data_IF_113481877845
#
_entry.id   IF_113481877845
#
_cell.length_a   1.000
_cell.length_b   1.000
_cell.length_c   1.000
_cell.angle_alpha   90.00
_cell.angle_beta   90.00
_cell.angle_gamma   90.00
#
_symmetry.space_group_name_H-M   'P 1'
#
loop_
_entity.id
_entity.type
_entity.pdbx_description
1 polymer ?
#
# COMPACT_ATOMS: atom_id res chain seq x y z
N UNK A 1 -12.50 -15.06 -30.27
CA UNK A 1 -11.00 -15.85 -30.53
C UNK A 1 -10.71 -15.85 -28.90
N UNK A 2 -10.66 -17.21 -28.19
CA UNK A 2 -10.57 -17.03 -26.86
C UNK A 2 -9.53 -17.49 -26.54
N UNK A 3 -8.69 -16.58 -25.32
CA UNK A 3 -7.30 -16.90 -25.33
C UNK A 3 -6.80 -18.04 -24.18
N UNK A 4 -5.99 -18.84 -24.88
CA UNK A 4 -5.28 -19.91 -24.90
C UNK A 4 -4.27 -19.53 -24.15
N UNK A 5 -4.40 -18.95 -22.82
CA UNK A 5 -3.24 -18.96 -22.02
C UNK A 5 -2.55 -20.24 -21.90
N UNK A 6 -1.04 -20.23 -21.99
CA UNK A 6 -0.16 -21.07 -22.04
C UNK A 6 -0.16 -21.54 -20.52
N UNK A 7 0.38 -22.96 -20.26
CA UNK A 7 0.14 -23.82 -19.56
C UNK A 7 1.83 -23.41 -17.92
N UNK A 8 2.51 -22.37 -18.85
CA UNK A 8 3.82 -21.71 -18.12
C UNK A 8 2.64 -20.22 -17.69
N UNK A 9 2.33 -19.56 -18.21
CA UNK A 9 1.63 -18.35 -17.99
C UNK A 9 0.72 -18.73 -17.05
N UNK A 10 -0.21 -19.88 -17.15
CA UNK A 10 -1.21 -19.60 -16.12
C UNK A 10 -0.38 -20.09 -14.84
N UNK A 11 0.55 -21.39 -14.85
CA UNK A 11 1.79 -21.40 -13.21
C UNK A 11 2.12 -20.01 -13.01
N UNK A 12 3.26 -19.23 -13.72
CA UNK A 12 3.39 -17.75 -13.15
C UNK A 12 2.21 -17.02 -12.73
N UNK A 13 1.40 -16.74 -13.25
CA UNK A 13 0.38 -16.25 -12.36
C UNK A 13 -0.39 -16.61 -11.40
N UNK A 14 -0.44 -17.81 -11.11
CA UNK A 14 -0.54 -18.34 -9.65
C UNK A 14 0.44 -18.53 -8.61
N UNK A 15 1.84 -18.61 -9.34
CA UNK A 15 2.73 -18.40 -8.25
C UNK A 15 2.60 -16.67 -7.80
N UNK A 16 2.75 -15.52 -8.67
CA UNK A 16 2.73 -14.28 -8.71
C UNK A 16 1.61 -13.91 -7.20
N UNK A 17 0.14 -14.66 -7.78
CA UNK A 17 -0.92 -14.45 -6.90
C UNK A 17 -0.68 -14.68 -5.39
N UNK A 18 -0.06 -16.42 -5.40
CA UNK A 18 0.57 -16.77 -3.90
C UNK A 18 1.78 -15.96 -3.38
N UNK A 19 2.85 -15.21 -3.92
CA UNK A 19 3.43 -14.09 -3.30
C UNK A 19 2.92 -13.14 -2.89
N UNK A 20 2.24 -12.73 -3.88
CA UNK A 20 1.38 -11.41 -3.80
C UNK A 20 0.48 -11.90 -2.23
N UNK A 21 -0.16 -12.64 -2.03
CA UNK A 21 -1.20 -13.25 -0.39
C UNK A 21 -0.32 -13.11 0.26
N UNK A 22 0.94 -14.45 0.24
CA UNK A 22 1.97 -14.17 1.33
C UNK A 22 2.59 -12.64 1.80
N UNK A 23 2.48 -12.01 0.87
CA UNK A 23 2.84 -10.16 1.16
C UNK A 23 1.73 -9.63 1.75
N UNK A 24 0.32 -9.78 1.01
CA UNK A 24 -0.79 -8.66 1.93
C UNK A 24 -0.72 -9.84 3.53
N UNK A 25 -0.84 -10.31 3.75
CA UNK A 25 -0.60 -11.39 5.21
C UNK A 25 0.41 -11.07 5.94
N UNK A 26 1.54 -10.64 5.04
CA UNK A 26 2.51 -9.93 6.02
C UNK A 26 2.62 -8.81 6.61
N UNK A 27 2.22 -8.26 5.82
CA UNK A 27 1.98 -6.77 6.18
C UNK A 27 1.03 -6.61 6.79
N UNK A 28 -0.64 -7.66 6.70
CA UNK A 28 -1.50 -7.19 7.98
C UNK A 28 -0.96 -7.63 9.11
N UNK A 29 0.16 -8.03 9.32
CA UNK A 29 0.68 -8.62 10.75
C UNK A 29 1.34 -7.82 11.17
N UNK A 30 2.42 -7.56 10.39
CA UNK A 30 4.10 -6.76 10.85
C UNK A 30 3.88 -5.31 10.65
N UNK A 31 3.40 -5.27 9.55
CA UNK A 31 3.82 -3.79 9.17
C UNK A 31 2.41 -2.56 9.64
N UNK A 32 2.80 -2.06 10.86
CA UNK A 32 1.81 -1.51 11.91
C UNK A 32 2.73 -0.39 12.61
N UNK A 33 2.47 0.41 13.10
CA UNK A 33 3.01 1.93 14.12
C UNK A 33 3.86 0.99 15.28
N UNK A 34 3.55 0.01 15.71
CA UNK A 34 4.64 -0.21 17.12
C UNK A 34 5.85 -1.28 16.40
N UNK A 35 5.68 -1.69 15.07
CA UNK A 35 6.78 -2.07 14.26
C UNK A 35 6.94 -0.97 13.17
N UNK A 36 7.55 0.60 13.22
CA UNK A 36 7.85 1.31 12.17
C UNK A 36 9.13 0.51 11.11
N UNK A 37 9.93 0.18 11.79
CA UNK A 37 10.99 -0.22 11.20
C UNK A 37 10.88 -1.61 9.89
N UNK A 38 9.26 -2.19 10.04
CA UNK A 38 8.65 -3.19 9.11
C UNK A 38 8.76 -2.34 8.01
N UNK A 39 7.52 -0.97 8.40
CA UNK A 39 6.97 -0.21 7.20
C UNK A 39 8.24 0.48 6.68
N UNK A 40 9.37 0.88 7.32
CA UNK A 40 10.75 1.48 6.67
C UNK A 40 11.62 0.21 5.71
N UNK A 41 11.18 -0.95 5.64
CA UNK A 41 11.67 -1.93 5.10
C UNK A 41 11.27 -1.69 3.82
N UNK A 42 9.46 -2.11 3.73
CA UNK A 42 8.76 -2.07 2.56
C UNK A 42 9.12 -0.95 1.94
N UNK A 43 9.17 0.20 2.28
CA UNK A 43 9.82 1.62 1.50
C UNK A 43 11.31 1.31 1.06
N UNK A 44 11.65 0.75 1.68
CA UNK A 44 13.31 0.67 1.71
C UNK A 44 13.60 -0.36 0.33
N UNK A 45 12.74 -1.57 0.77
CA UNK A 45 12.93 -2.46 -0.18
C UNK A 45 12.14 -2.06 -1.93
N UNK A 46 11.43 -1.33 -1.37
CA UNK A 46 10.72 -1.11 -2.78
C UNK A 46 9.78 -2.33 -3.36
N UNK A 47 9.58 -3.05 -2.53
CA UNK A 47 8.58 -4.47 -2.78
C UNK A 47 7.30 -3.92 -3.62
N UNK A 48 6.28 -3.02 -2.80
CA UNK A 48 5.49 -2.18 -4.02
C UNK A 48 6.08 -0.99 -5.14
N UNK A 49 6.05 -1.90 -6.35
CA UNK A 49 6.46 -1.32 -7.22
C UNK A 49 5.61 0.25 -7.20
N UNK A 50 5.88 1.43 -7.45
CA UNK A 50 4.88 2.55 -7.33
C UNK A 50 4.03 2.63 -8.36
N UNK A 51 3.37 1.94 -8.35
CA UNK A 51 2.13 2.33 -9.68
C UNK A 51 2.34 3.67 -9.90
N UNK A 52 2.68 4.07 -11.70
CA UNK A 52 2.12 5.31 -12.05
C UNK A 52 2.06 6.31 -11.27
N UNK A 53 2.69 7.33 -11.43
CA UNK A 53 2.53 8.60 -10.64
C UNK A 53 1.38 9.46 -11.05
N UNK A 54 0.61 8.89 -12.54
CA UNK A 54 -0.92 9.47 -12.35
C UNK A 54 -1.91 8.56 -11.54
N UNK A 55 -1.70 7.34 -11.33
CA UNK A 55 -2.54 6.52 -10.52
C UNK A 55 -2.89 7.06 -9.35
N UNK A 56 -1.71 7.09 -8.77
CA UNK A 56 -1.67 7.67 -7.61
C UNK A 56 -1.69 9.33 -7.23
N UNK A 57 -1.75 10.11 -8.04
CA UNK A 57 -2.51 11.45 -8.15
C UNK A 57 -4.03 11.21 -8.39
N UNK A 58 -4.62 9.98 -9.13
CA UNK A 58 -5.84 10.11 -9.40
C UNK A 58 -6.57 9.15 -7.78
N UNK A 59 -6.13 8.53 -7.44
CA UNK A 59 -6.08 8.22 -5.91
C UNK A 59 -5.87 9.47 -4.78
N UNK A 60 -5.20 10.09 -4.75
CA UNK A 60 -5.44 11.41 -4.05
C UNK A 60 -6.98 12.24 -4.53
N UNK A 61 -6.70 12.83 -5.78
CA UNK A 61 -8.25 12.69 -6.23
C UNK A 61 -8.93 12.43 -5.67
N UNK A 62 -9.43 11.29 -5.71
CA UNK A 62 -10.65 10.35 -5.59
C UNK A 62 -10.70 11.02 -3.85
N UNK A 63 -9.34 10.89 -2.77
CA UNK A 63 -9.66 10.99 -1.60
C UNK A 63 -10.33 12.20 -1.68
N UNK A 64 -10.03 13.30 -2.56
CA UNK A 64 -10.30 14.68 -2.23
C UNK A 64 -11.62 14.65 -2.70
N UNK A 65 -12.01 14.16 -3.47
CA UNK A 65 -13.61 14.36 -3.81
C UNK A 65 -14.64 13.55 -2.91
N UNK A 66 -14.41 12.86 -2.09
CA UNK A 66 -14.71 12.21 -0.84
C UNK A 66 -14.35 13.04 0.46
N UNK A 67 -13.74 14.02 0.57
CA UNK A 67 -13.45 15.51 1.53
C UNK A 67 -12.68 13.63 1.97
N UNK A 68 -11.72 13.11 2.34
CA UNK A 68 -11.34 12.06 3.27
C UNK A 68 -9.77 12.99 2.72
N UNK A 69 -8.67 13.10 4.33
CA UNK A 69 -7.81 13.32 4.40
C UNK A 69 -6.65 12.37 4.20
N UNK A 70 -5.98 12.18 2.77
CA UNK A 70 -4.97 11.14 2.73
C UNK A 70 -4.13 11.02 3.76
N UNK A 71 -3.27 11.70 4.48
CA UNK A 71 -3.03 11.43 5.99
C UNK A 71 -3.53 10.64 6.42
N UNK A 72 -4.92 10.74 7.29
CA UNK A 72 -6.12 9.81 8.22
C UNK A 72 -6.01 7.89 7.25
N UNK A 73 -6.49 8.32 6.10
CA UNK A 73 -6.33 7.33 5.70
C UNK A 73 -5.16 6.00 4.87
N UNK A 74 -4.01 7.15 5.06
CA UNK A 74 -2.71 6.37 4.82
C UNK A 74 -2.26 5.86 6.18
N UNK A 75 -2.49 6.48 7.44
CA UNK A 75 -2.30 6.32 8.98
C UNK A 75 -3.08 4.90 9.01
N UNK A 76 -4.59 5.11 8.65
CA UNK A 76 -5.41 4.07 9.08
C UNK A 76 -5.11 2.58 8.41
N UNK A 77 -4.79 2.74 7.14
CA UNK A 77 -4.69 1.56 6.31
C UNK A 77 -3.43 1.08 6.89
N UNK A 78 -2.28 1.22 7.98
CA UNK A 78 -1.69 0.56 8.45
C UNK A 78 -2.30 -0.18 10.39
N UNK A 79 -3.03 1.12 10.72
CA UNK A 79 -3.40 0.62 11.63
C UNK A 79 -4.70 -0.33 12.32
N UNK A 80 -5.91 -0.62 10.94
CA UNK A 80 -6.93 -0.91 10.99
C UNK A 80 -6.34 -2.51 10.34
N UNK A 81 -7.27 -3.62 10.60
CA UNK A 81 -7.34 -4.53 9.62
C UNK A 81 -8.28 -4.47 8.29
N UNK A 82 -7.88 -5.48 7.52
CA UNK A 82 -8.53 -4.67 6.23
C UNK A 82 -9.81 -4.77 5.96
N UNK A 83 -10.73 -5.69 6.84
CA UNK A 83 -11.82 -6.12 6.79
C UNK A 83 -12.20 -4.35 7.85
N UNK A 84 -11.97 -4.20 8.41
CA UNK A 84 -12.55 -2.45 9.45
C UNK A 84 -12.29 -1.30 8.04
N UNK A 85 -10.84 -1.38 7.71
CA UNK A 85 -10.75 -0.46 6.87
C UNK A 85 -11.84 -0.15 5.76
N UNK A 86 -11.70 -1.01 4.81
CA UNK A 86 -12.82 -1.26 3.54
C UNK A 86 -14.15 -0.84 4.22
N UNK A 87 -14.19 -1.33 5.33
CA UNK A 87 -15.84 -1.16 5.50
C UNK A 87 -15.87 0.63 6.21
N UNK A 88 -15.02 1.06 6.78
CA UNK A 88 -14.46 2.57 7.18
C UNK A 88 -14.46 3.43 6.05
N UNK A 89 -13.73 3.31 4.81
CA UNK A 89 -13.30 4.22 3.52
C UNK A 89 -13.84 3.31 2.15
N UNK A 90 -14.78 2.37 2.47
CA UNK A 90 -15.32 1.81 0.91
C UNK A 90 -14.06 1.93 -0.14
N UNK A 91 -12.67 1.65 0.27
CA UNK A 91 -11.75 1.38 -0.54
C UNK A 91 -11.13 0.03 -0.43
N UNK A 92 -10.73 -0.18 -1.63
CA UNK A 92 -9.66 -1.46 -1.72
C UNK A 92 -8.67 -1.15 -0.54
N UNK A 93 -8.06 -2.47 0.33
CA UNK A 93 -6.89 -2.04 1.15
C UNK A 93 -5.81 -2.24 0.99
N UNK A 94 -5.69 -3.30 -0.24
CA UNK A 94 -4.25 -3.29 -1.15
C UNK A 94 -3.90 -2.23 -1.36
N UNK A 95 -4.65 -1.60 -2.50
CA UNK A 95 -4.24 -0.75 -3.27
C UNK A 95 -3.76 0.71 -2.34
N UNK A 96 -4.51 0.64 -1.44
CA UNK A 96 -4.66 1.94 -0.42
C UNK A 96 -3.01 1.95 0.53
N UNK A 97 -2.81 0.51 0.58
CA UNK A 97 -1.24 0.50 0.79
C UNK A 97 -0.10 0.31 0.28
N UNK A 98 -0.35 0.15 -1.40
CA UNK A 98 0.71 0.47 -2.25
C UNK A 98 0.70 1.89 -2.58
N UNK A 99 -0.33 2.66 -2.57
CA UNK A 99 -0.13 4.10 -2.76
C UNK A 99 0.29 4.89 -1.16
N UNK A 100 0.07 4.03 -0.03
CA UNK A 100 0.33 5.04 1.29
C UNK A 100 1.64 4.57 1.23
N UNK A 101 2.48 3.63 0.57
CA UNK A 101 4.00 3.44 0.63
C UNK A 101 4.54 4.09 -0.68
N UNK A 102 3.79 4.37 -1.90
CA UNK A 102 4.43 4.99 -2.67
C UNK A 102 4.33 6.46 -1.64
N UNK A 103 3.49 7.42 -1.31
CA UNK A 103 3.35 8.17 -0.45
C UNK A 103 4.44 8.54 0.16
N UNK A 104 4.64 7.67 1.12
CA UNK A 104 6.13 7.22 1.79
C UNK A 104 7.36 7.46 1.43
N UNK A 105 7.51 6.38 0.15
CA UNK A 105 8.58 6.81 -0.61
C UNK A 105 9.01 8.37 -0.70
N UNK A 106 8.18 8.81 -1.67
CA UNK A 106 8.00 10.42 -1.83
C UNK A 106 9.09 11.16 -1.00
N UNK A 107 8.10 10.76 0.55
CA UNK A 107 8.09 11.51 1.65
C UNK A 107 9.64 11.28 2.23
N UNK A 108 9.95 10.09 2.24
CA UNK A 108 11.24 10.19 2.49
C UNK A 108 12.53 10.18 1.73
N UNK A 109 12.22 10.72 0.36
CA UNK A 109 13.34 11.41 -0.89
C UNK A 109 13.22 12.80 -0.55
N UNK A 110 11.99 13.18 -0.34
CA UNK A 110 11.77 14.99 -0.55
C UNK A 110 11.43 15.46 0.78
N UNK A 111 11.15 15.16 1.89
CA UNK A 111 10.59 15.62 3.15
C UNK A 111 11.63 14.44 4.35
N UNK A 112 12.33 14.30 4.35
CA UNK A 112 13.01 13.07 5.20
C UNK A 112 12.54 13.23 6.91
N UNK A 113 12.37 14.72 7.60
CA UNK A 113 11.66 15.01 8.67
C UNK A 113 10.61 14.60 8.67
N UNK A 114 9.47 15.10 7.94
CA UNK A 114 8.02 14.53 7.94
C UNK A 114 8.18 12.93 7.87
N UNK A 115 8.65 12.08 7.01
CA UNK A 115 8.66 11.00 6.93
C UNK A 115 9.36 10.10 8.27
N UNK A 116 9.99 11.15 9.22
CA UNK A 116 10.54 10.80 10.38
C UNK A 116 9.39 10.68 11.53
N UNK A 117 8.67 11.98 11.06
CA UNK A 117 7.45 12.37 12.39
C UNK A 117 6.17 11.07 12.05
N UNK A 118 5.99 11.08 10.63
CA UNK A 118 5.19 10.10 10.43
C UNK A 118 4.80 8.85 10.95
N UNK A 119 6.47 7.73 10.98
CA UNK A 119 6.45 6.59 11.05
C UNK A 119 6.81 7.15 12.70
N UNK A 120 7.55 7.31 13.54
CA UNK A 120 7.95 7.63 14.96
C UNK A 120 7.21 8.70 15.66
N UNK A 121 6.48 9.18 15.49
CA UNK A 121 6.11 10.50 16.53
C UNK A 121 4.73 10.44 16.07
N UNK A 122 3.84 10.05 17.12
CA UNK A 122 2.67 10.29 17.16
C UNK A 122 2.00 11.28 17.94
#
# INVERSE_FOLDING_TARGET
MGDIISFQEWRERKDEEKKRAALQVHIEQYCNFDHPDEIDALVVEGILQVENHTIFLAFLHQLDERQLSPRDVFTDVFNLTPKYYTAQYQLDWWQSIQHAITFLTILKENHRDEYVTFLFRR
#
